data_IF_508788568361
#
_entry.id   IF_508788568361
#
_cell.length_a   1.000
_cell.length_b   1.000
_cell.length_c   1.000
_cell.angle_alpha   90.00
_cell.angle_beta   90.00
_cell.angle_gamma   90.00
#
_symmetry.space_group_name_H-M   'P 1'
#
loop_
_entity.id
_entity.type
_entity.pdbx_description
1 polymer ?
#
# COMPACT_ATOMS: atom_id res chain seq x y z
N UNK A 1 -1.59 -4.42 12.57
CA UNK A 1 0.10 -3.70 12.76
C UNK A 1 0.89 -4.57 12.30
N UNK A 2 0.98 -5.53 11.98
CA UNK A 2 2.24 -6.32 12.14
C UNK A 2 2.65 -6.21 10.86
N UNK A 3 1.78 -6.23 9.38
CA UNK A 3 2.20 -6.54 8.53
C UNK A 3 2.72 -5.14 7.65
N UNK A 4 2.02 -3.91 7.86
CA UNK A 4 2.27 -2.76 8.02
C UNK A 4 3.95 -2.53 8.19
N UNK A 5 3.70 -2.67 9.62
CA UNK A 5 5.11 -2.66 10.05
C UNK A 5 6.45 -3.54 9.52
N UNK A 6 5.70 -4.55 8.93
CA UNK A 6 7.20 -5.62 8.04
C UNK A 6 7.18 -4.97 6.94
N UNK A 7 6.00 -4.69 6.35
CA UNK A 7 6.26 -4.19 4.84
C UNK A 7 7.02 -2.94 5.12
N UNK A 8 6.82 -1.36 6.12
CA UNK A 8 7.31 -0.11 6.21
C UNK A 8 9.16 -1.19 6.57
N UNK A 9 9.41 -1.91 7.76
CA UNK A 9 11.24 -2.79 7.23
C UNK A 9 11.54 -3.46 6.41
N UNK A 10 11.19 -3.43 5.52
CA UNK A 10 11.78 -3.80 3.80
C UNK A 10 12.92 -3.00 3.74
N UNK A 11 13.80 -3.45 2.90
CA UNK A 11 14.46 -2.70 1.72
C UNK A 11 13.37 -1.73 1.25
N UNK A 12 14.39 -0.75 0.84
CA UNK A 12 13.46 0.28 -0.40
C UNK A 12 13.41 -0.35 -1.97
N UNK A 13 14.42 -1.53 -2.19
CA UNK A 13 14.45 -2.12 -3.13
C UNK A 13 13.72 -3.46 -3.38
N UNK A 14 13.35 -4.18 -2.19
CA UNK A 14 12.17 -4.97 -2.09
C UNK A 14 11.21 -4.32 -1.90
N UNK A 15 10.36 -3.08 -1.69
CA UNK A 15 9.61 -2.72 -1.41
C UNK A 15 8.64 -2.24 -2.84
N UNK A 16 9.90 -1.63 -3.73
CA UNK A 16 9.42 -1.52 -5.11
C UNK A 16 9.27 -2.84 -6.02
N UNK A 17 9.98 -4.00 -5.86
CA UNK A 17 9.62 -4.77 -6.54
C UNK A 17 8.35 -5.94 -6.18
N UNK A 18 8.12 -5.53 -4.93
CA UNK A 18 6.91 -5.89 -4.45
C UNK A 18 5.67 -5.08 -5.15
N UNK A 19 5.77 -3.88 -4.83
CA UNK A 19 5.00 -3.05 -5.80
C UNK A 19 4.53 -3.08 -7.31
N UNK A 20 6.08 -3.19 -7.95
CA UNK A 20 5.65 -3.23 -9.37
C UNK A 20 5.20 -4.76 -9.55
N UNK A 21 5.35 -5.72 -8.82
CA UNK A 21 4.35 -6.82 -9.14
C UNK A 21 3.23 -7.45 -8.94
N UNK A 22 2.96 -6.97 -7.43
CA UNK A 22 1.66 -7.46 -6.53
C UNK A 22 1.35 -6.45 -5.59
N UNK A 23 0.97 -4.86 -6.29
CA UNK A 23 0.37 -3.76 -5.62
C UNK A 23 -0.80 -4.09 -4.41
N UNK A 24 -1.21 -5.07 -6.10
CA UNK A 24 -2.90 -5.08 -5.22
C UNK A 24 -3.38 -5.97 -4.08
N UNK A 25 -1.92 -6.87 -3.96
CA UNK A 25 -2.30 -7.16 -2.76
C UNK A 25 -1.15 -6.75 -1.42
N UNK A 26 0.13 -5.99 -1.87
CA UNK A 26 0.62 -5.46 -0.65
C UNK A 26 0.25 -4.00 -0.95
N UNK A 27 -0.39 -2.99 -1.68
CA UNK A 27 -0.62 -1.68 -1.38
C UNK A 27 -1.85 -2.51 -0.96
N UNK A 28 -2.72 -3.15 -1.11
CA UNK A 28 -4.33 -3.40 -0.46
C UNK A 28 -4.29 -3.87 0.84
N UNK A 29 -3.82 -4.65 1.18
CA UNK A 29 -3.74 -5.06 2.50
C UNK A 29 -2.71 -3.79 3.65
N UNK A 30 -1.82 -3.26 2.86
CA UNK A 30 -1.05 -2.35 3.30
C UNK A 30 -2.19 -1.57 4.15
N UNK A 31 -3.19 -0.82 3.06
CA UNK A 31 -4.31 0.41 3.23
C UNK A 31 -5.16 -0.32 4.36
N UNK A 32 -5.60 -1.39 4.36
CA UNK A 32 -7.06 -2.64 4.96
C UNK A 32 -6.40 -2.88 6.88
N UNK A 33 -4.99 -2.75 6.58
CA UNK A 33 -4.13 -2.64 8.03
C UNK A 33 -4.38 -1.65 8.40
N UNK A 34 -3.65 -0.29 7.44
CA UNK A 34 -3.78 0.60 8.63
C UNK A 34 -5.36 1.78 8.26
N UNK A 35 -6.37 1.25 7.69
CA UNK A 35 -7.60 1.56 7.79
C UNK A 35 -8.40 0.94 9.19
N UNK A 36 -8.00 -0.17 9.43
CA UNK A 36 -8.82 -0.64 10.58
C UNK A 36 -7.75 -0.04 11.65
N UNK A 37 -6.73 -0.18 11.81
CA UNK A 37 -5.91 0.34 13.21
C UNK A 37 -6.07 2.09 13.69
N UNK A 38 -7.12 2.88 12.27
CA UNK A 38 -7.12 3.98 12.34
C UNK A 38 -8.70 4.07 12.75
N UNK A 39 -9.69 3.37 12.55
CA UNK A 39 -10.73 3.08 12.12
C UNK A 39 -11.48 3.83 10.83
N UNK A 40 -10.88 4.44 10.13
CA UNK A 40 -10.74 5.03 8.81
C UNK A 40 -11.44 4.12 7.89
N UNK A 41 -12.64 4.62 7.97
CA UNK A 41 -13.46 3.57 6.40
C UNK A 41 -13.24 3.68 5.34
N UNK A 42 -13.02 5.37 4.85
CA UNK A 42 -11.92 5.40 3.44
C UNK A 42 -10.94 4.92 2.84
N UNK A 43 -9.80 4.61 4.59
CA UNK A 43 -8.80 3.73 4.04
C UNK A 43 -8.95 2.29 3.62
N UNK A 44 -10.18 2.05 4.46
CA UNK A 44 -10.47 0.38 4.60
C UNK A 44 -10.82 0.04 3.11
N UNK A 45 -12.11 0.87 2.77
CA UNK A 45 -12.73 1.17 1.06
C UNK A 45 -11.61 1.09 0.16
N UNK A 46 -10.39 1.98 0.47
CA UNK A 46 -9.81 1.86 -0.42
C UNK A 46 -8.66 0.66 -0.76
N UNK A 47 -8.15 0.33 -0.07
CA UNK A 47 -7.64 -1.19 0.28
C UNK A 47 -8.74 -2.06 -0.22
N UNK A 48 -9.59 -2.15 -0.01
CA UNK A 48 -10.83 -3.01 -0.55
C UNK A 48 -10.65 -2.84 -2.48
N UNK A 49 -10.47 -1.74 -3.01
CA UNK A 49 -10.12 -1.36 -4.07
C UNK A 49 -9.17 -1.94 -4.79
N UNK A 50 -8.11 -1.22 -4.20
CA UNK A 50 -6.57 -1.51 -4.45
C UNK A 50 -6.76 -2.94 -4.57
N UNK A 51 -7.03 -4.63 -3.97
CA UNK A 51 -7.31 -5.47 -4.14
C UNK A 51 -7.71 -6.14 -5.52
N UNK A 52 -8.77 -5.35 -5.81
CA UNK A 52 -9.28 -5.96 -7.15
C UNK A 52 -9.00 -5.13 -8.29
N UNK A 53 -8.62 -3.81 -7.93
CA UNK A 53 -7.83 -3.09 -9.32
C UNK A 53 -6.80 -2.53 -9.58
N UNK A 54 -5.68 -3.13 -8.11
CA UNK A 54 -4.53 -2.61 -8.27
C UNK A 54 -3.76 -1.20 -8.22
N UNK A 55 -5.16 -0.66 -7.64
CA UNK A 55 -5.07 0.80 -7.29
C UNK A 55 -5.16 1.42 -8.66
N UNK A 56 -5.48 1.10 -9.78
CA UNK A 56 -5.44 1.17 -11.27
C UNK A 56 -3.92 1.95 -11.47
N UNK A 57 -3.46 2.26 -12.75
CA UNK A 57 -2.08 2.48 -13.46
C UNK A 57 -2.16 3.97 -12.39
N UNK A 58 -2.98 4.77 -12.44
CA UNK A 58 -2.64 5.70 -11.57
C UNK A 58 -2.28 5.62 -9.98
N UNK A 59 -3.05 4.48 -9.49
CA UNK A 59 -2.49 4.32 -7.93
C UNK A 59 -1.34 3.76 -7.63
N UNK A 60 -1.11 2.73 -8.45
CA UNK A 60 -0.04 2.11 -9.17
C UNK A 60 1.24 2.92 -9.02
N UNK A 61 1.13 3.90 -10.25
CA UNK A 61 2.58 4.85 -10.37
C UNK A 61 2.30 5.78 -8.70
N UNK A 62 1.68 6.31 -8.40
CA UNK A 62 1.44 6.92 -7.25
C UNK A 62 2.64 6.42 -6.03
N UNK A 63 1.76 4.73 -5.69
CA UNK A 63 2.72 3.97 -4.96
C UNK A 63 4.20 3.43 -4.78
N UNK A 64 4.79 3.77 -6.03
CA UNK A 64 5.98 3.69 -6.34
C UNK A 64 6.61 4.87 -6.27
N UNK A 65 5.60 6.09 -6.27
CA UNK A 65 6.45 7.16 -6.36
C UNK A 65 6.67 7.43 -4.51
N UNK A 66 6.07 7.33 -3.52
CA UNK A 66 5.35 7.32 -2.16
C UNK A 66 6.47 6.51 -1.82
N UNK A 67 6.67 4.95 -2.41
CA UNK A 67 7.79 4.51 -1.80
C UNK A 67 9.00 4.91 -2.08
N UNK A 68 9.71 5.29 -3.21
CA UNK A 68 10.71 6.08 -3.44
C UNK A 68 11.22 7.48 -2.45
N UNK A 69 10.17 8.14 -2.31
CA UNK A 69 10.35 9.41 -1.91
C UNK A 69 9.99 9.57 -0.22
N UNK A 70 9.02 8.66 0.18
CA UNK A 70 8.79 8.96 1.53
C UNK A 70 8.85 7.42 2.05
N UNK A 71 9.23 5.73 1.50
CA UNK A 71 9.77 4.69 2.01
C UNK A 71 8.56 3.92 2.67
N UNK A 72 7.10 4.61 2.01
CA UNK A 72 6.17 3.26 2.49
C UNK A 72 4.69 4.55 1.88
N UNK A 73 3.74 3.52 1.46
CA UNK A 73 2.53 3.98 0.95
C UNK A 73 1.81 4.89 2.04
N UNK A 74 1.85 6.01 1.55
CA UNK A 74 1.36 7.28 2.11
C UNK A 74 -0.55 7.87 1.38
N UNK A 75 -0.48 7.16 0.45
CA UNK A 75 -1.62 7.91 -0.86
C UNK A 75 -2.60 6.81 -0.54
N UNK A 76 -3.81 7.63 0.52
CA UNK A 76 -5.08 6.47 1.11
C UNK A 76 -4.79 5.48 2.00
N UNK A 77 -3.46 6.14 2.67
CA UNK A 77 -2.92 4.83 3.53
C UNK A 77 -2.49 5.24 4.86
#
# INVERSE_FOLDING_TARGET
MKYAKAFDSLPGIVKILLTIFFDFITGGLYRLMKGLDKKNIVTIVAGIIWFFTGGCIIGWVIDIFCIIVKGKYTFLA
#
